data_IF_440886586576
#
_entry.id   IF_440886586576
#
_cell.length_a   1.000
_cell.length_b   1.000
_cell.length_c   1.000
_cell.angle_alpha   90.00
_cell.angle_beta   90.00
_cell.angle_gamma   90.00
#
_symmetry.space_group_name_H-M   'P 1'
#
loop_
_entity.id
_entity.type
_entity.pdbx_description
1 polymer ?
#
# COMPACT_ATOMS: atom_id res chain seq x y z
N UNK A 1 46.22 -13.72 14.29
CA UNK A 1 45.09 -12.78 15.30
C UNK A 1 44.79 -12.16 14.20
N UNK A 2 43.62 -12.00 13.30
CA UNK A 2 42.89 -11.53 12.67
C UNK A 2 41.48 -11.22 12.61
N UNK A 3 40.88 -10.54 12.92
CA UNK A 3 39.07 -10.87 13.59
C UNK A 3 38.22 -10.69 12.16
N UNK A 4 37.23 -11.74 12.44
CA UNK A 4 36.38 -11.57 11.03
C UNK A 4 35.42 -10.65 10.99
N UNK A 5 35.15 -9.90 9.87
CA UNK A 5 33.96 -9.07 9.54
C UNK A 5 33.57 -10.15 8.07
N UNK A 6 33.15 -11.93 8.60
CA UNK A 6 32.48 -11.83 7.84
C UNK A 6 30.89 -11.46 7.75
N UNK A 7 30.56 -11.41 6.18
CA UNK A 7 29.40 -10.30 5.55
C UNK A 7 28.58 -11.14 5.69
N UNK A 8 27.75 -10.69 6.46
CA UNK A 8 25.78 -11.78 6.64
C UNK A 8 25.51 -11.57 5.45
N UNK A 9 25.93 -11.69 4.15
CA UNK A 9 24.76 -12.15 3.04
C UNK A 9 23.96 -13.02 3.65
N UNK A 10 22.46 -12.72 4.11
CA UNK A 10 21.65 -13.86 3.98
C UNK A 10 21.61 -14.07 2.53
N UNK A 11 21.66 -15.18 2.34
CA UNK A 11 21.60 -16.22 0.87
C UNK A 11 19.61 -16.48 1.07
N UNK A 12 19.13 -15.26 0.37
CA UNK A 12 17.67 -15.61 0.03
C UNK A 12 17.63 -16.64 -0.85
N UNK A 13 18.81 -16.99 -1.40
CA UNK A 13 18.69 -18.40 -2.44
C UNK A 13 17.83 -19.76 -2.50
N UNK A 14 17.99 -20.03 -1.07
CA UNK A 14 17.40 -21.69 -0.30
C UNK A 14 16.31 -21.94 0.55
N UNK A 15 15.13 -20.87 -0.28
CA UNK A 15 13.88 -21.34 -0.26
C UNK A 15 12.91 -21.82 -0.92
N UNK A 16 12.33 -23.02 -0.91
CA UNK A 16 12.22 -24.22 -1.93
C UNK A 16 10.82 -23.31 -2.33
N UNK A 17 10.81 -22.87 -3.21
CA UNK A 17 9.21 -22.23 -4.08
C UNK A 17 8.66 -23.77 -4.34
N UNK A 18 6.89 -23.14 -3.64
CA UNK A 18 6.36 -24.53 -3.83
C UNK A 18 5.22 -24.22 -5.06
N UNK A 19 5.59 -23.23 -6.17
CA UNK A 19 5.15 -22.99 -7.40
C UNK A 19 6.03 -23.23 -8.37
N UNK A 20 5.90 -23.66 -9.48
CA UNK A 20 6.83 -23.56 -10.67
C UNK A 20 6.77 -22.28 -11.82
N UNK A 21 5.78 -21.30 -11.22
CA UNK A 21 5.71 -19.91 -11.69
C UNK A 21 5.93 -18.95 -11.75
N UNK A 22 6.38 -18.88 -9.47
CA UNK A 22 6.48 -17.89 -9.03
C UNK A 22 8.68 -17.27 -8.85
N UNK A 23 8.65 -16.53 -9.41
CA UNK A 23 10.07 -15.86 -9.73
C UNK A 23 9.95 -14.67 -8.85
N UNK A 24 11.28 -15.33 -7.75
CA UNK A 24 11.53 -13.95 -6.92
C UNK A 24 11.94 -12.82 -7.35
N UNK A 25 11.98 -11.95 -6.87
CA UNK A 25 12.09 -10.41 -7.84
C UNK A 25 11.86 -9.57 -6.94
N UNK A 26 13.33 -8.66 -6.79
CA UNK A 26 13.24 -7.45 -5.95
C UNK A 26 11.65 -6.14 -6.72
N UNK A 27 11.40 -5.73 -5.95
CA UNK A 27 10.64 -4.52 -5.77
C UNK A 27 10.70 -3.04 -5.53
N UNK A 28 10.67 -2.66 -6.25
CA UNK A 28 10.56 -1.13 -5.77
C UNK A 28 9.25 -0.24 -6.14
N UNK A 29 9.27 0.34 -4.81
CA UNK A 29 7.87 0.88 -4.44
C UNK A 29 8.25 2.58 -5.11
N UNK A 30 6.76 3.00 -5.67
CA UNK A 30 6.64 4.70 -6.14
C UNK A 30 5.30 4.67 -5.55
N UNK A 31 5.51 6.24 -5.02
CA UNK A 31 3.71 6.93 -4.78
C UNK A 31 3.83 8.27 -4.79
N UNK A 32 2.35 8.72 -5.27
CA UNK A 32 2.60 9.77 -5.59
C UNK A 32 1.16 10.16 -4.85
N UNK A 33 0.62 11.56 -4.95
CA UNK A 33 -0.38 12.22 -3.84
C UNK A 33 -0.93 13.40 -4.96
N UNK A 34 -2.19 13.68 -4.85
CA UNK A 34 -2.70 14.28 -5.90
C UNK A 34 -2.44 15.96 -5.52
N UNK A 35 -1.79 16.44 -4.28
CA UNK A 35 -1.54 17.87 -4.18
C UNK A 35 -0.02 17.18 -2.86
N UNK A 36 0.81 18.33 -3.75
CA UNK A 36 1.99 18.56 -2.74
C UNK A 36 1.89 19.02 -1.57
N UNK A 37 1.45 18.50 -0.57
CA UNK A 37 1.27 18.71 0.87
C UNK A 37 0.78 18.26 1.93
N UNK A 38 0.56 18.17 3.04
CA UNK A 38 -0.13 17.65 4.12
C UNK A 38 -1.71 17.33 4.15
N UNK A 39 -2.17 17.65 3.55
CA UNK A 39 -3.76 17.51 2.89
C UNK A 39 -4.00 17.06 1.65
N UNK A 40 -3.35 15.99 1.43
CA UNK A 40 -4.23 14.48 0.19
C UNK A 40 -5.36 13.91 0.28
N UNK A 41 -6.55 13.74 -0.53
CA UNK A 41 -7.44 12.98 -0.21
C UNK A 41 -7.44 11.84 -1.47
N UNK A 42 -6.50 11.92 -1.81
CA UNK A 42 -6.06 10.89 -2.86
C UNK A 42 -4.74 10.59 -2.56
N UNK A 43 -4.16 9.21 -2.61
CA UNK A 43 -2.66 8.70 -2.68
C UNK A 43 -3.05 7.27 -3.72
N UNK A 44 -1.56 7.40 -4.73
CA UNK A 44 -1.39 6.49 -5.23
C UNK A 44 0.03 5.43 -5.11
N UNK A 45 0.03 3.93 -5.12
CA UNK A 45 1.40 3.76 -4.70
C UNK A 45 1.13 2.73 -5.93
N UNK A 46 2.33 2.61 -6.41
CA UNK A 46 2.81 1.23 -7.69
C UNK A 46 4.12 0.08 -7.20
N UNK A 47 3.86 -0.78 -6.95
CA UNK A 47 5.15 -2.04 -7.10
C UNK A 47 5.14 -2.17 -8.43
N UNK A 48 6.73 -2.22 -8.74
CA UNK A 48 7.52 -2.00 -10.12
C UNK A 48 8.40 -3.12 -9.71
N UNK A 49 8.63 -4.17 -10.68
CA UNK A 49 9.70 -5.15 -10.80
C UNK A 49 10.74 -4.41 -11.35
N UNK A 50 12.10 -4.28 -10.18
CA UNK A 50 13.41 -3.83 -10.53
C UNK A 50 14.18 -4.59 -11.79
N UNK A 51 13.71 -5.85 -12.31
CA UNK A 51 14.36 -6.61 -13.47
C UNK A 51 13.59 -6.25 -14.56
N UNK A 52 12.10 -6.16 -14.78
CA UNK A 52 11.70 -6.13 -16.20
C UNK A 52 10.95 -4.52 -16.20
N UNK A 53 11.00 -3.48 -15.18
CA UNK A 53 11.11 -2.04 -14.97
C UNK A 53 9.35 -1.95 -15.42
N UNK A 54 8.69 -3.13 -15.51
CA UNK A 54 6.77 -3.33 -15.08
C UNK A 54 6.32 -3.16 -14.16
N UNK A 55 5.07 -2.21 -13.94
CA UNK A 55 4.08 -2.30 -13.16
C UNK A 55 3.67 -3.58 -12.55
N UNK A 56 3.47 -4.13 -11.50
CA UNK A 56 3.19 -5.76 -10.68
C UNK A 56 2.12 -5.28 -10.42
N UNK A 57 1.81 -4.55 -9.15
CA UNK A 57 0.70 -4.07 -8.51
C UNK A 57 0.61 -2.78 -8.60
N UNK A 58 -0.74 -2.17 -8.57
CA UNK A 58 -1.01 -0.35 -7.68
C UNK A 58 -2.02 -0.84 -6.88
N UNK A 59 -2.42 0.44 -5.78
CA UNK A 59 -3.39 0.44 -5.20
C UNK A 59 -3.58 2.20 -5.15
N UNK A 60 -5.09 2.57 -5.52
CA UNK A 60 -5.21 4.02 -5.13
C UNK A 60 -6.21 4.00 -3.72
N UNK A 61 -5.58 4.58 -2.90
CA UNK A 61 -6.07 5.17 -1.43
C UNK A 61 -7.02 6.40 -1.49
N UNK A 62 -7.88 6.20 -0.93
CA UNK A 62 -9.19 7.40 -1.00
C UNK A 62 -9.41 8.06 0.33
N UNK A 63 -9.01 9.19 0.37
CA UNK A 63 -9.99 9.28 2.02
C UNK A 63 -11.23 9.48 2.14
N UNK A 64 -11.77 10.07 1.37
CA UNK A 64 -13.25 10.45 1.04
C UNK A 64 -13.89 9.73 -0.16
N UNK A 65 -15.27 9.83 -0.17
CA UNK A 65 -16.07 9.59 -1.07
C UNK A 65 -16.99 10.53 -1.49
N UNK A 66 -16.89 10.84 -2.88
CA UNK A 66 -17.48 12.09 -3.15
C UNK A 66 -19.12 11.80 -2.94
N UNK A 67 -19.47 10.66 -3.06
CA UNK A 67 -21.08 10.07 -2.82
C UNK A 67 -21.42 10.16 -1.08
N UNK A 68 -20.74 9.88 -0.92
CA UNK A 68 -20.73 9.70 0.71
C UNK A 68 -20.72 11.04 1.44
N UNK A 69 -19.66 11.97 0.58
CA UNK A 69 -20.03 13.77 1.30
C UNK A 69 -20.90 14.08 0.57
N UNK A 70 -21.89 14.00 -0.51
CA UNK A 70 -22.58 14.29 -1.27
C UNK A 70 -23.82 13.60 0.02
N UNK A 71 -24.27 12.74 0.00
CA UNK A 71 -25.53 12.21 1.01
C UNK A 71 -25.28 12.52 2.58
N UNK A 72 -24.25 12.14 2.89
CA UNK A 72 -23.92 13.23 4.42
C UNK A 72 -24.38 14.03 4.39
N UNK A 73 -24.64 15.49 3.66
CA UNK A 73 -24.50 16.67 3.37
C UNK A 73 -26.05 17.14 3.37
N UNK A 74 -26.62 15.91 2.38
CA UNK A 74 -28.41 16.79 1.95
C UNK A 74 -29.03 15.63 2.24
N UNK A 75 -28.49 14.55 3.31
CA UNK A 75 -29.32 13.56 4.19
C UNK A 75 -29.53 13.19 5.07
N UNK A 76 -28.39 13.21 5.75
CA UNK A 76 -27.61 12.32 7.08
C UNK A 76 -28.57 12.94 8.28
N UNK A 77 -28.85 14.29 8.33
CA UNK A 77 -29.64 15.15 9.52
C UNK A 77 -31.08 15.58 8.73
N UNK A 78 -31.52 15.69 7.95
CA UNK A 78 -33.18 16.01 7.06
C UNK A 78 -33.62 14.25 7.26
N UNK A 79 -32.91 13.66 6.71
CA UNK A 79 -33.91 12.14 6.29
C UNK A 79 -32.96 11.21 6.62
N UNK A 80 -32.35 10.29 8.00
CA UNK A 80 -31.60 9.92 8.33
C UNK A 80 -32.09 8.16 8.05
N UNK A 81 -33.06 7.91 7.90
CA UNK A 81 -33.75 6.56 7.73
C UNK A 81 -33.55 6.22 5.91
N UNK A 82 -33.28 7.17 5.25
CA UNK A 82 -33.07 7.43 3.67
C UNK A 82 -31.63 7.40 3.71
N UNK A 83 -30.47 7.85 4.94
CA UNK A 83 -29.63 7.92 4.53
C UNK A 83 -29.08 6.48 5.09
N UNK A 84 -29.36 5.86 5.78
CA UNK A 84 -29.18 4.41 6.27
C UNK A 84 -29.09 3.35 5.53
N UNK A 85 -30.67 3.63 4.69
CA UNK A 85 -30.90 2.78 3.99
C UNK A 85 -29.95 2.83 2.47
N UNK A 86 -29.38 3.64 1.61
CA UNK A 86 -28.30 4.30 0.87
C UNK A 86 -27.42 3.64 1.51
N UNK A 87 -26.84 4.00 2.72
CA UNK A 87 -25.19 4.07 2.79
C UNK A 87 -25.23 2.37 2.92
N UNK A 88 -26.05 1.40 3.66
CA UNK A 88 -26.17 -0.06 3.49
C UNK A 88 -25.66 -0.45 2.03
N UNK A 89 -26.23 -0.26 0.76
CA UNK A 89 -26.31 -0.48 -0.39
C UNK A 89 -24.75 0.20 -1.20
N UNK A 90 -24.30 1.23 -0.52
CA UNK A 90 -23.19 2.01 -1.19
C UNK A 90 -22.15 1.71 -0.11
N UNK A 91 -21.85 0.57 1.06
CA UNK A 91 -20.64 -0.13 1.40
C UNK A 91 -20.00 -0.28 0.30
N UNK A 92 -20.54 -1.44 -0.28
CA UNK A 92 -19.99 -2.39 -1.37
C UNK A 92 -19.05 -1.48 -2.19
N UNK A 93 -19.52 -0.67 -2.58
CA UNK A 93 -19.06 0.23 -4.19
C UNK A 93 -18.45 1.60 -3.27
N UNK A 94 -17.88 1.67 -1.52
CA UNK A 94 -17.61 3.15 -1.24
C UNK A 94 -16.07 3.05 -1.77
N UNK A 95 -15.96 4.36 -2.37
CA UNK A 95 -14.51 4.83 -2.82
C UNK A 95 -13.85 4.97 -1.58
N UNK A 96 -14.04 5.31 -0.59
CA UNK A 96 -12.98 6.10 0.93
C UNK A 96 -12.52 4.28 1.02
N UNK A 97 -11.57 4.29 1.43
CA UNK A 97 -10.45 3.40 1.60
C UNK A 97 -9.18 3.55 2.52
N UNK A 98 -9.31 4.24 2.83
CA UNK A 98 -8.09 5.05 3.68
C UNK A 98 -8.62 6.08 4.85
N UNK A 99 -8.53 5.73 5.87
CA UNK A 99 -9.11 6.39 7.61
C UNK A 99 -7.37 7.35 7.73
N UNK A 100 -6.38 7.04 7.62
CA UNK A 100 -5.24 7.75 8.07
C UNK A 100 -4.89 9.13 7.85
N UNK A 101 -3.69 10.11 8.06
CA UNK A 101 -3.24 11.00 7.19
C UNK A 101 -2.60 11.06 6.13
N UNK A 102 -2.64 11.99 5.31
CA UNK A 102 -2.24 11.71 3.82
C UNK A 102 -0.61 11.26 3.57
N UNK A 103 0.17 11.84 4.85
CA UNK A 103 1.41 10.94 4.77
C UNK A 103 1.80 9.74 5.57
N UNK A 104 0.29 9.27 6.02
CA UNK A 104 -0.14 7.48 6.15
C UNK A 104 -0.43 7.05 4.71
N UNK A 105 -0.87 7.47 3.68
CA UNK A 105 -1.08 6.94 2.38
C UNK A 105 -0.03 5.94 1.85
N UNK A 106 0.98 6.69 1.65
CA UNK A 106 2.38 5.85 0.84
C UNK A 106 2.68 4.42 2.06
N UNK A 107 2.85 4.41 3.48
CA UNK A 107 3.15 3.53 4.08
C UNK A 107 2.38 2.48 3.99
N UNK A 108 0.50 2.79 3.85
CA UNK A 108 -0.37 1.75 3.61
C UNK A 108 -0.37 1.33 2.22
N UNK A 109 0.30 1.99 1.59
CA UNK A 109 -0.38 1.93 -0.42
C UNK A 109 1.23 0.66 -0.32
N UNK A 110 2.41 0.67 0.36
CA UNK A 110 2.94 -0.03 -0.30
C UNK A 110 3.04 -1.79 0.80
N UNK A 111 2.41 -1.05 1.81
CA UNK A 111 1.86 -2.77 2.46
C UNK A 111 1.10 -3.39 2.15
N UNK A 112 -0.28 -3.03 1.47
CA UNK A 112 -1.08 -2.69 0.62
C UNK A 112 -0.78 -3.91 -0.65
N UNK A 113 0.28 -3.28 -1.52
CA UNK A 113 0.76 -3.57 -2.58
C UNK A 113 1.84 -4.91 -2.50
N UNK A 114 2.42 -5.29 -1.42
CA UNK A 114 3.08 -6.12 -0.51
C UNK A 114 2.56 -7.65 -0.23
N UNK A 115 1.50 -7.00 0.82
CA UNK A 115 0.59 -8.25 0.91
C UNK A 115 -0.14 -8.34 -0.35
N UNK A 116 -0.98 -8.31 -1.37
CA UNK A 116 -1.17 -8.72 -2.45
C UNK A 116 -0.25 -9.42 -3.34
N UNK A 117 0.95 -9.06 -3.21
CA UNK A 117 1.95 -9.66 -4.12
C UNK A 117 2.42 -11.13 -3.37
N UNK A 118 2.03 -11.01 -2.33
CA UNK A 118 2.54 -12.39 -1.43
C UNK A 118 1.21 -13.34 -1.38
N UNK A 119 0.52 -12.60 -1.51
CA UNK A 119 -1.47 -13.57 -1.15
C UNK A 119 -1.70 -13.83 -2.77
N UNK A 120 -1.82 -13.22 -3.79
CA UNK A 120 -2.21 -13.87 -5.18
C UNK A 120 -0.94 -14.30 -5.82
N UNK A 121 -0.32 -13.71 -5.51
CA UNK A 121 0.90 -14.83 -6.54
C UNK A 121 2.00 -16.11 -5.80
N UNK A 122 1.47 -16.45 -4.05
CA UNK A 122 2.27 -17.33 -3.81
C UNK A 122 4.29 -17.24 -4.02
N UNK A 123 4.51 -15.63 -4.16
CA UNK A 123 5.29 -15.47 -4.58
C UNK A 123 6.22 -14.62 -3.27
N UNK A 124 7.58 -14.64 -2.77
CA UNK A 124 7.89 -13.65 -1.84
C UNK A 124 8.52 -12.62 -2.96
N UNK A 125 7.92 -11.55 -2.15
CA UNK A 125 8.72 -10.24 -2.84
C UNK A 125 9.25 -9.62 -1.69
N UNK A 126 10.69 -9.07 -2.08
CA UNK A 126 11.56 -8.54 -0.73
C UNK A 126 11.39 -6.88 -1.28
N UNK A 127 11.42 -5.97 -0.21
CA UNK A 127 11.33 -4.41 -0.46
C UNK A 127 13.30 -4.39 -1.18
N UNK A 128 13.14 -3.75 -2.02
CA UNK A 128 14.95 -3.24 -2.51
C UNK A 128 15.63 -2.79 -1.07
N UNK A 129 16.75 -2.91 -0.80
CA UNK A 129 17.55 -2.36 0.50
C UNK A 129 17.26 -0.69 0.16
N UNK A 130 16.70 0.01 -0.74
CA UNK A 130 16.70 1.49 -0.32
C UNK A 130 15.04 1.61 0.30
N UNK A 131 14.29 0.74 0.11
CA UNK A 131 12.93 0.88 1.05
C UNK A 131 12.71 0.22 1.99
N UNK A 132 14.12 -0.17 2.69
CA UNK A 132 14.19 -1.18 4.19
C UNK A 132 14.54 0.18 4.68
N UNK A 133 15.68 0.95 4.61
CA UNK A 133 16.34 2.73 5.18
C UNK A 133 14.81 3.27 5.62
N UNK A 134 14.38 3.67 4.32
CA UNK A 134 12.78 4.99 4.29
C UNK A 134 11.86 4.12 5.40
N UNK A 135 11.58 2.59 5.70
CA UNK A 135 10.42 2.01 6.87
C UNK A 135 10.96 2.38 8.32
N UNK A 136 11.98 2.55 8.44
CA UNK A 136 12.71 2.72 9.55
C UNK A 136 12.84 4.47 10.10
N UNK A 137 13.18 5.28 9.29
CA UNK A 137 13.33 6.61 9.60
C UNK A 137 12.08 7.35 9.83
N UNK A 138 11.12 6.38 9.60
CA UNK A 138 9.56 6.64 10.06
C UNK A 138 9.25 6.28 11.31
N UNK A 139 10.02 5.49 11.48
CA UNK A 139 9.48 4.93 13.07
C UNK A 139 10.50 5.78 14.77
N UNK A 140 11.22 6.98 13.82
CA UNK A 140 11.76 6.90 15.24
C UNK A 140 11.28 9.25 15.65
N UNK A 141 10.18 9.18 15.72
CA UNK A 141 9.67 9.93 16.62
C UNK A 141 8.36 9.96 17.41
N UNK A 142 9.79 9.44 19.05
CA UNK A 142 8.35 9.29 20.14
C UNK A 142 8.47 10.76 20.70
#
# INVERSE_FOLDING_TARGET
MQGAADELHLRVDSIPSPVPNCTNTAVSFDSSSKTRGYYSNVGFGSAISASTKKVLAYVLLNRTCEKCNRWSRQRQNEHPEEYIKWYNTHQLHCLKNHSGSSQSMEPEAAKTNLGRSTLKRNCATTPSSEMATRNLTHKSVK
#
